data_IF_741734170000
#
_entry.id   IF_741734170000
#
_cell.length_a   1.000
_cell.length_b   1.000
_cell.length_c   1.000
_cell.angle_alpha   90.00
_cell.angle_beta   90.00
_cell.angle_gamma   90.00
#
_symmetry.space_group_name_H-M   'P 1'
#
loop_
_entity.id
_entity.type
_entity.pdbx_description
1 polymer ?
#
# COMPACT_ATOMS: atom_id res chain seq x y z
N UNK A 1 8.63 65.74 39.96
CA UNK A 1 9.04 65.08 38.36
C UNK A 1 9.56 63.72 38.49
N UNK A 2 10.00 63.66 39.02
CA UNK A 2 10.70 61.88 39.10
C UNK A 2 9.82 60.96 39.98
N UNK A 3 9.14 60.72 40.69
CA UNK A 3 8.31 59.75 40.89
C UNK A 3 7.57 59.29 39.75
N UNK A 4 7.02 59.98 39.11
CA UNK A 4 6.19 60.06 38.19
C UNK A 4 6.99 59.24 36.74
N UNK A 5 7.91 59.84 36.13
CA UNK A 5 8.50 59.03 35.60
C UNK A 5 9.12 57.69 36.14
N UNK A 6 9.10 57.37 37.32
CA UNK A 6 9.65 55.83 37.80
C UNK A 6 8.42 55.19 37.62
N UNK A 7 7.46 55.68 37.68
CA UNK A 7 6.06 54.62 37.76
C UNK A 7 5.67 54.73 36.48
N UNK A 8 6.02 55.49 35.31
CA UNK A 8 5.92 54.98 34.30
C UNK A 8 6.60 54.37 33.38
N UNK A 9 7.69 54.74 34.09
CA UNK A 9 8.75 53.20 33.60
C UNK A 9 8.61 52.18 34.37
N UNK A 10 7.86 51.79 35.44
CA UNK A 10 7.78 50.54 36.01
C UNK A 10 6.52 49.95 35.28
N UNK A 11 5.02 50.91 34.88
CA UNK A 11 4.07 50.45 34.05
C UNK A 11 4.72 50.08 32.51
N UNK A 12 5.63 50.62 32.00
CA UNK A 12 6.39 50.24 30.66
C UNK A 12 7.25 48.68 30.64
N UNK A 13 7.69 48.04 31.62
CA UNK A 13 8.15 47.22 31.89
C UNK A 13 7.64 46.19 32.20
N UNK A 14 6.43 46.31 33.00
CA UNK A 14 5.43 45.18 32.68
C UNK A 14 4.44 44.66 31.38
N UNK A 15 4.20 45.84 30.87
CA UNK A 15 4.29 46.08 29.58
C UNK A 15 4.29 45.21 28.60
N UNK A 16 5.58 45.95 28.71
CA UNK A 16 6.90 44.97 27.98
C UNK A 16 6.71 42.98 28.43
N UNK A 17 6.78 42.66 29.27
CA UNK A 17 7.07 41.42 29.57
C UNK A 17 5.52 41.19 29.54
N UNK A 18 4.60 41.40 29.57
CA UNK A 18 3.37 41.45 29.16
C UNK A 18 3.15 40.72 27.36
N UNK A 19 3.69 41.75 27.01
CA UNK A 19 3.66 41.80 25.20
C UNK A 19 4.78 40.62 25.13
N UNK A 20 6.03 40.32 25.46
CA UNK A 20 7.19 39.31 25.46
C UNK A 20 6.35 37.99 25.47
N UNK A 21 5.40 37.97 26.78
CA UNK A 21 4.71 36.45 26.97
C UNK A 21 3.70 36.33 26.42
N UNK A 22 2.87 37.37 25.71
CA UNK A 22 1.43 36.89 24.76
C UNK A 22 2.60 36.62 23.28
N UNK A 23 3.39 36.90 23.09
CA UNK A 23 4.84 37.08 21.78
C UNK A 23 4.74 35.23 21.39
N UNK A 24 5.11 34.77 22.75
CA UNK A 24 5.40 33.60 23.17
C UNK A 24 4.81 32.47 22.87
N UNK A 25 3.03 32.85 23.82
CA UNK A 25 1.80 32.13 23.64
C UNK A 25 1.94 31.92 21.98
N UNK A 26 1.41 33.39 21.44
CA UNK A 26 0.94 33.21 20.20
C UNK A 26 2.20 32.48 18.72
N UNK A 27 3.52 32.37 19.17
CA UNK A 27 4.61 31.45 18.40
C UNK A 27 4.09 30.07 18.86
N UNK A 28 3.69 29.57 20.20
CA UNK A 28 3.43 28.11 20.40
C UNK A 28 1.85 27.34 19.78
N UNK A 29 1.13 28.58 19.75
CA UNK A 29 0.14 28.45 19.13
C UNK A 29 0.34 28.41 17.60
N UNK A 30 0.50 28.95 17.26
CA UNK A 30 1.33 28.70 15.60
C UNK A 30 1.93 27.53 15.37
N UNK A 31 2.80 27.17 16.40
CA UNK A 31 3.18 25.54 16.31
C UNK A 31 2.49 24.69 16.06
N UNK A 32 1.36 24.75 16.81
CA UNK A 32 0.57 23.51 17.38
C UNK A 32 -0.65 23.74 16.28
N UNK A 33 -1.00 24.70 16.04
CA UNK A 33 -1.85 24.69 14.46
C UNK A 33 -1.51 24.12 12.93
N UNK A 34 0.20 24.34 12.76
CA UNK A 34 1.19 23.61 11.90
C UNK A 34 0.70 22.41 12.36
N UNK A 35 1.27 21.68 13.32
CA UNK A 35 1.67 20.53 13.92
C UNK A 35 -0.29 19.82 13.10
N UNK A 36 -1.35 20.63 13.93
CA UNK A 36 -2.51 19.79 13.68
C UNK A 36 -2.74 19.73 12.17
N UNK A 37 -2.59 20.69 11.90
CA UNK A 37 -3.02 21.24 10.12
C UNK A 37 -1.99 19.64 9.50
N UNK A 38 -0.37 19.12 9.44
CA UNK A 38 0.06 18.33 8.85
C UNK A 38 -0.63 16.89 9.25
N UNK A 39 -1.24 16.59 10.58
CA UNK A 39 -1.58 15.64 10.87
C UNK A 39 -3.05 15.42 10.43
N UNK A 40 -3.67 16.81 9.73
CA UNK A 40 -5.17 16.45 9.05
C UNK A 40 -4.96 16.14 7.84
N UNK A 41 -3.50 16.42 7.49
CA UNK A 41 -3.37 16.11 5.87
C UNK A 41 -3.06 14.83 5.76
N UNK A 42 -2.50 14.32 6.36
CA UNK A 42 -2.12 12.62 6.55
C UNK A 42 -3.65 12.20 6.94
N UNK A 43 -4.38 12.41 7.37
CA UNK A 43 -5.62 11.67 7.73
C UNK A 43 -6.00 11.96 6.28
N UNK A 44 -6.52 13.14 6.15
CA UNK A 44 -6.88 13.08 4.64
C UNK A 44 -6.67 12.68 3.62
N UNK A 45 -5.46 12.29 3.41
CA UNK A 45 -4.67 11.48 2.77
C UNK A 45 -5.47 10.07 2.36
N UNK A 46 -4.82 9.57 3.95
CA UNK A 46 -5.37 7.84 4.24
C UNK A 46 -6.71 7.68 3.96
N UNK A 47 -7.53 8.72 4.70
CA UNK A 47 -9.04 8.69 3.76
C UNK A 47 -9.29 8.23 2.98
N UNK A 48 -8.60 8.99 1.52
CA UNK A 48 -8.37 9.18 -0.05
C UNK A 48 -8.56 8.04 -0.62
N UNK A 49 -7.44 7.25 0.29
CA UNK A 49 -6.61 5.74 -0.04
C UNK A 49 -7.82 4.73 -0.36
N UNK A 50 -8.05 4.81 1.10
CA UNK A 50 -8.95 4.57 1.81
C UNK A 50 -10.79 4.12 1.15
N UNK A 51 -10.90 5.19 0.25
CA UNK A 51 -12.48 5.35 0.32
C UNK A 51 -12.13 5.01 -1.64
N UNK A 52 -10.89 5.51 -2.38
CA UNK A 52 -10.56 5.08 -3.63
C UNK A 52 -10.35 3.59 -3.81
N UNK A 53 -10.06 2.87 -2.40
CA UNK A 53 -9.82 0.97 -2.91
C UNK A 53 -11.17 0.72 -2.27
N UNK A 54 -12.05 1.12 -1.51
CA UNK A 54 -13.53 0.91 -1.32
C UNK A 54 -14.12 1.23 -2.43
N UNK A 55 -14.33 2.27 -2.99
CA UNK A 55 -15.24 2.34 -4.69
C UNK A 55 -14.85 1.41 -5.52
N UNK A 56 -14.01 1.20 -5.42
CA UNK A 56 -13.08 0.03 -6.52
C UNK A 56 -13.01 -1.23 -5.89
N UNK A 57 -14.17 -1.35 -5.25
CA UNK A 57 -14.24 -2.62 -4.64
C UNK A 57 -13.28 -3.49 -4.27
N UNK A 58 -12.13 -3.34 -3.69
CA UNK A 58 -11.05 -3.36 -3.21
C UNK A 58 -11.46 -4.01 -1.79
N UNK A 59 -10.89 -5.01 -1.52
CA UNK A 59 -10.84 -5.64 0.21
C UNK A 59 -10.32 -4.38 1.15
N UNK A 60 -10.80 -3.93 2.31
CA UNK A 60 -10.48 -2.73 3.01
C UNK A 60 -10.42 -3.42 4.59
N UNK A 61 -9.24 -3.37 5.02
CA UNK A 61 -9.21 -3.52 6.68
C UNK A 61 -11.05 -2.82 7.62
N UNK A 62 -10.70 -3.81 8.63
CA UNK A 62 -12.07 -3.19 9.61
C UNK A 62 -11.38 -1.93 10.27
N UNK A 63 -11.73 -1.18 10.20
CA UNK A 63 -11.19 0.61 10.91
C UNK A 63 -11.65 0.81 12.59
N UNK A 64 -13.14 0.31 13.06
CA UNK A 64 -13.51 0.02 14.05
C UNK A 64 -12.48 0.24 15.16
N UNK A 65 -11.96 -0.61 15.24
CA UNK A 65 -10.83 -0.93 16.42
C UNK A 65 -9.85 -0.20 16.13
N UNK A 66 -9.11 0.50 15.00
CA UNK A 66 -7.73 1.04 14.91
C UNK A 66 -8.22 2.57 15.15
N UNK A 67 -9.73 2.84 14.66
CA UNK A 67 -9.84 4.58 15.25
C UNK A 67 -10.73 4.63 16.06
N UNK A 68 -10.83 3.68 17.30
CA UNK A 68 -11.69 3.69 18.39
C UNK A 68 -10.77 4.82 19.44
N UNK A 69 -10.20 4.02 19.46
CA UNK A 69 -8.78 5.06 20.67
C UNK A 69 -8.24 6.54 20.50
N UNK A 70 -8.33 6.95 18.90
CA UNK A 70 -8.21 8.24 18.62
C UNK A 70 -9.13 9.08 18.66
N UNK A 71 -10.98 8.31 18.28
CA UNK A 71 -12.37 9.44 18.45
C UNK A 71 -12.24 9.89 19.74
N UNK A 72 -12.28 8.88 20.82
CA UNK A 72 -12.11 9.55 22.56
C UNK A 72 -10.99 10.39 22.79
N UNK A 73 -9.71 10.59 22.11
CA UNK A 73 -9.01 11.14 22.98
C UNK A 73 -8.94 12.56 21.85
N UNK A 74 -9.50 12.17 20.59
CA UNK A 74 -10.33 13.77 20.12
C UNK A 74 -11.53 14.71 20.77
N UNK A 75 -11.97 13.80 21.17
CA UNK A 75 -13.25 14.16 21.72
C UNK A 75 -13.05 14.84 23.33
N UNK A 76 -12.57 14.43 24.10
CA UNK A 76 -11.79 14.90 25.54
C UNK A 76 -10.92 16.12 24.92
N UNK A 77 -10.27 15.93 23.96
CA UNK A 77 -9.26 17.39 23.41
C UNK A 77 -10.31 18.50 22.86
N UNK A 78 -11.11 18.43 22.43
CA UNK A 78 -11.90 19.05 21.76
C UNK A 78 -12.95 20.06 23.30
N UNK A 79 -13.62 19.05 23.81
CA UNK A 79 -14.27 19.51 25.07
C UNK A 79 -13.20 20.15 26.03
N UNK A 80 -11.74 19.81 26.04
CA UNK A 80 -11.30 20.17 27.23
C UNK A 80 -10.39 22.04 26.51
N UNK A 81 -10.38 22.18 25.44
CA UNK A 81 -10.08 23.10 24.50
C UNK A 81 -11.60 24.15 24.50
N UNK A 82 -12.24 23.71 24.24
CA UNK A 82 -13.91 24.87 24.85
C UNK A 82 -13.69 25.38 25.69
N UNK A 83 -13.36 24.16 27.08
CA UNK A 83 -13.28 25.22 28.46
C UNK A 83 -11.98 26.16 28.62
N UNK A 84 -10.90 25.55 28.21
CA UNK A 84 -10.00 26.34 28.27
C UNK A 84 -9.22 26.07 26.80
N UNK A 85 -9.15 27.45 26.27
CA UNK A 85 -8.35 27.23 24.78
C UNK A 85 -6.67 26.77 25.26
N UNK A 86 -6.22 27.47 26.36
CA UNK A 86 -4.69 27.28 26.94
C UNK A 86 -4.17 26.27 26.97
N UNK A 87 -5.38 24.87 27.27
CA UNK A 87 -4.86 24.24 27.08
C UNK A 87 -4.14 23.03 26.22
N UNK A 88 -4.24 23.71 24.72
CA UNK A 88 -3.54 23.46 23.42
C UNK A 88 -1.87 23.18 23.58
N UNK A 89 -1.16 24.47 24.53
CA UNK A 89 -0.14 24.42 25.22
C UNK A 89 0.63 23.49 25.98
N UNK A 90 -0.19 23.20 26.84
CA UNK A 90 -0.05 22.07 27.37
C UNK A 90 1.12 20.92 26.21
N UNK A 91 2.28 20.72 26.55
CA UNK A 91 3.08 20.38 25.26
C UNK A 91 3.28 18.57 25.21
N UNK A 92 3.05 18.13 26.64
CA UNK A 92 2.83 16.28 27.19
C UNK A 92 1.93 16.58 26.11
N UNK A 93 0.70 16.73 26.86
CA UNK A 93 -0.75 16.01 26.51
C UNK A 93 -0.90 16.42 24.49
N UNK A 94 -0.65 17.79 24.13
CA UNK A 94 -0.23 17.70 22.93
C UNK A 94 0.27 16.67 22.05
N UNK A 95 1.37 16.41 22.20
CA UNK A 95 2.49 15.69 22.22
C UNK A 95 2.07 14.09 21.60
N UNK A 96 1.09 13.74 22.74
CA UNK A 96 0.87 12.15 23.00
C UNK A 96 -0.56 12.34 21.75
N UNK A 97 -1.09 13.46 21.45
CA UNK A 97 -2.23 13.75 20.83
C UNK A 97 -1.67 13.62 19.37
N UNK A 98 -1.23 14.22 19.09
CA UNK A 98 0.04 13.88 17.92
C UNK A 98 0.86 12.80 17.63
N UNK A 99 1.16 12.26 18.13
CA UNK A 99 1.54 10.88 18.35
C UNK A 99 0.68 9.55 18.26
N UNK A 100 -0.21 9.95 18.65
CA UNK A 100 -1.48 9.26 18.53
C UNK A 100 -2.56 8.93 16.75
N UNK A 101 -2.39 10.26 16.61
CA UNK A 101 -2.55 10.49 15.37
C UNK A 101 -1.94 9.57 14.25
N UNK A 102 -0.37 9.91 14.24
CA UNK A 102 0.33 9.49 13.26
C UNK A 102 0.70 7.66 13.65
N UNK A 103 0.45 7.03 14.99
CA UNK A 103 0.11 5.68 14.88
C UNK A 103 -1.22 5.61 14.27
N UNK A 104 -2.06 6.34 14.42
CA UNK A 104 -3.52 5.41 13.78
C UNK A 104 -3.44 5.63 11.92
N UNK A 105 -2.36 6.36 11.63
CA UNK A 105 -2.73 6.56 10.04
C UNK A 105 -1.55 5.80 9.59
N UNK A 106 -0.50 5.08 10.59
CA UNK A 106 0.88 4.62 10.13
C UNK A 106 -0.18 2.67 10.13
N UNK A 107 -0.94 2.70 11.35
CA UNK A 107 -1.89 1.34 11.31
C UNK A 107 -2.75 1.08 9.77
N UNK A 108 -3.50 2.24 9.75
CA UNK A 108 -4.80 2.04 8.70
C UNK A 108 -3.71 1.92 7.51
N UNK A 109 -2.87 2.25 7.25
CA UNK A 109 -1.86 2.74 5.76
C UNK A 109 -1.55 1.32 5.56
N UNK A 110 -0.76 0.81 6.89
CA UNK A 110 -0.49 -0.68 6.93
C UNK A 110 -1.34 -2.08 6.63
N UNK A 111 -2.69 -1.78 7.26
CA UNK A 111 -3.63 -2.47 6.85
C UNK A 111 -4.20 -2.66 5.21
N UNK A 112 -4.31 -1.44 4.75
CA UNK A 112 -4.48 -0.56 3.59
C UNK A 112 -3.48 -1.42 2.22
N UNK A 113 -2.07 -1.46 2.88
CA UNK A 113 -0.91 -1.77 1.96
C UNK A 113 -1.02 -3.53 1.93
N UNK A 114 -1.90 -4.01 3.03
CA UNK A 114 -1.75 -5.35 3.34
C UNK A 114 -2.59 -6.01 2.16
N UNK A 115 -3.93 -5.23 2.67
CA UNK A 115 -5.24 -5.74 1.52
C UNK A 115 -4.62 -5.63 0.13
N UNK A 116 -4.08 -4.25 -0.22
CA UNK A 116 -3.71 -3.86 -1.55
C UNK A 116 -2.84 -5.36 -2.66
N UNK A 117 -2.04 -5.07 -1.56
CA UNK A 117 -0.54 -6.71 -1.70
C UNK A 117 -1.63 -7.67 -2.20
N UNK A 118 -2.90 -8.23 -1.42
CA UNK A 118 -3.22 -9.66 -1.65
C UNK A 118 -3.94 -9.48 -2.93
N UNK A 119 -5.15 -8.12 -2.96
CA UNK A 119 -5.68 -8.10 -3.95
C UNK A 119 -4.82 -7.88 -5.58
N UNK A 120 -3.60 -6.88 -5.72
CA UNK A 120 -2.87 -7.15 -6.56
C UNK A 120 -2.00 -8.60 -6.80
N UNK A 121 -1.43 -9.40 -5.85
CA UNK A 121 -1.77 -11.16 -6.31
C UNK A 121 -2.56 -11.23 -6.52
N UNK A 122 -3.74 -11.81 -6.51
CA UNK A 122 -4.99 -12.18 -6.91
C UNK A 122 -5.06 -11.83 -8.19
N UNK A 123 -4.89 -10.98 -8.76
CA UNK A 123 -4.79 -10.05 -10.31
C UNK A 123 -4.00 -10.85 -11.23
N UNK A 124 -3.05 -11.27 -10.49
CA UNK A 124 -1.94 -12.69 -10.95
C UNK A 124 -2.22 -13.94 -11.94
N UNK A 125 -2.21 -14.49 -12.54
CA UNK A 125 -2.32 -15.39 -12.83
C UNK A 125 -1.73 -16.36 -12.38
N UNK A 126 -2.06 -17.58 -11.44
CA UNK A 126 -1.16 -18.61 -10.45
C UNK A 126 -0.10 -19.16 -11.70
N UNK A 127 1.21 -18.89 -11.84
CA UNK A 127 2.29 -19.36 -12.81
C UNK A 127 3.41 -19.16 -11.89
N UNK A 128 4.19 -20.20 -11.94
CA UNK A 128 5.15 -21.13 -10.42
C UNK A 128 6.61 -19.96 -11.45
N UNK A 129 7.40 -19.12 -10.72
CA UNK A 129 8.83 -18.55 -11.49
C UNK A 129 9.31 -19.40 -12.07
N UNK A 130 9.61 -20.75 -11.32
CA UNK A 130 10.25 -22.13 -11.85
C UNK A 130 9.87 -22.99 -13.11
N UNK A 131 8.86 -22.64 -13.42
CA UNK A 131 7.67 -22.97 -14.78
C UNK A 131 8.48 -21.87 -15.45
N UNK A 132 8.10 -20.57 -15.22
CA UNK A 132 8.56 -20.12 -16.74
C UNK A 132 10.13 -20.12 -16.98
N UNK A 133 11.00 -19.96 -16.00
CA UNK A 133 12.07 -20.64 -16.27
C UNK A 133 12.63 -21.58 -16.98
N UNK A 134 11.73 -23.08 -16.73
CA UNK A 134 12.09 -23.61 -17.67
C UNK A 134 11.49 -23.73 -19.00
N UNK A 135 10.03 -23.33 -19.61
CA UNK A 135 9.20 -22.95 -20.35
C UNK A 135 10.53 -22.07 -21.03
N UNK A 136 11.22 -21.26 -20.73
CA UNK A 136 12.33 -20.01 -21.36
C UNK A 136 13.19 -20.78 -21.88
N UNK A 137 13.54 -21.93 -21.51
CA UNK A 137 14.73 -22.97 -22.28
C UNK A 137 14.11 -23.67 -23.97
N UNK A 138 12.57 -23.34 -24.29
CA UNK A 138 12.24 -23.79 -25.10
C UNK A 138 12.04 -22.09 -26.07
N UNK A 139 12.99 -22.61 -27.45
CA UNK A 139 13.02 -21.50 -28.02
C UNK A 139 11.62 -20.83 -28.06
N UNK A 140 11.05 -21.53 -28.57
CA UNK A 140 9.51 -21.22 -29.50
C UNK A 140 8.63 -20.23 -28.62
N UNK A 141 9.17 -20.50 -27.29
CA UNK A 141 8.40 -20.07 -25.93
C UNK A 141 9.37 -18.67 -24.84
N UNK A 142 10.07 -18.55 -25.95
CA UNK A 142 11.34 -17.29 -25.17
C UNK A 142 10.67 -16.01 -24.81
N UNK A 143 10.16 -15.41 -26.56
CA UNK A 143 9.09 -14.40 -26.17
C UNK A 143 8.16 -14.00 -25.16
N UNK A 144 7.29 -15.14 -25.31
CA UNK A 144 6.41 -14.93 -24.70
C UNK A 144 6.03 -15.19 -23.21
N UNK A 145 7.27 -16.35 -23.22
CA UNK A 145 7.73 -16.18 -21.24
C UNK A 145 8.63 -15.06 -21.05
N UNK A 146 9.48 -14.15 -21.34
CA UNK A 146 10.04 -12.87 -21.18
C UNK A 146 8.72 -11.64 -21.14
N UNK A 147 7.66 -11.56 -21.97
CA UNK A 147 6.55 -10.63 -22.11
C UNK A 147 5.21 -10.99 -20.84
N UNK A 148 5.25 -12.26 -20.18
CA UNK A 148 4.94 -12.90 -19.70
C UNK A 148 5.22 -11.94 -18.24
N UNK A 149 6.57 -12.24 -18.16
CA UNK A 149 7.78 -12.01 -17.30
C UNK A 149 7.80 -10.35 -16.77
N UNK A 150 7.86 -9.57 -17.55
CA UNK A 150 7.46 -8.19 -17.73
C UNK A 150 6.23 -8.08 -17.23
N UNK A 151 5.13 -8.57 -17.52
CA UNK A 151 3.76 -7.65 -17.51
C UNK A 151 3.62 -8.44 -15.80
N UNK A 152 4.47 -8.88 -15.25
CA UNK A 152 3.86 -9.89 -14.38
C UNK A 152 4.90 -8.67 -12.72
N UNK A 153 6.27 -8.44 -13.55
CA UNK A 153 7.09 -7.64 -12.36
C UNK A 153 6.35 -6.16 -12.45
N UNK A 154 5.82 -5.49 -13.83
CA UNK A 154 5.07 -4.44 -13.76
C UNK A 154 3.88 -4.75 -12.61
N UNK A 155 2.99 -5.22 -12.74
CA UNK A 155 1.94 -5.70 -11.25
C UNK A 155 2.73 -5.40 -10.26
N UNK A 156 3.62 -5.74 -9.94
CA UNK A 156 4.93 -6.60 -8.78
C UNK A 156 5.50 -4.87 -8.31
N UNK A 157 5.78 -4.16 -9.04
CA UNK A 157 5.85 -2.61 -9.08
C UNK A 157 4.80 -1.65 -8.00
N UNK A 158 3.88 -2.28 -8.68
CA UNK A 158 2.37 -1.44 -7.62
C UNK A 158 1.98 -2.27 -6.47
N UNK A 159 2.84 -3.29 -5.90
CA UNK A 159 2.33 -3.84 -4.79
C UNK A 159 2.99 -2.94 -3.76
N UNK A 160 4.04 -2.20 -3.63
CA UNK A 160 5.05 -1.87 -2.28
C UNK A 160 4.09 0.26 -2.48
N UNK A 161 3.02 0.31 -2.87
CA UNK A 161 2.27 1.93 -2.78
C UNK A 161 0.71 1.70 -2.96
N UNK A 162 0.47 2.18 -2.09
CA UNK A 162 -1.55 2.27 -2.49
C UNK A 162 -1.69 2.92 -3.74
N UNK A 163 -2.65 3.06 -3.90
CA UNK A 163 -2.66 4.06 -5.55
C UNK A 163 -3.51 5.17 -4.74
N UNK A 164 -3.44 6.49 -5.43
CA UNK A 164 -3.30 7.17 -5.45
C UNK A 164 -4.68 7.99 -6.11
N UNK A 165 -4.82 7.59 -7.21
CA UNK A 165 -5.93 7.80 -8.31
C UNK A 165 -6.39 6.26 -8.71
N UNK A 166 -7.70 6.93 -9.44
CA UNK A 166 -9.13 5.78 -9.85
C UNK A 166 -7.97 5.15 -11.30
N UNK A 167 -7.35 6.04 -11.78
CA UNK A 167 -6.72 6.00 -13.04
C UNK A 167 -5.56 4.50 -12.93
N UNK A 168 -4.95 4.50 -11.99
CA UNK A 168 -3.65 3.89 -11.66
C UNK A 168 -4.48 2.44 -10.93
N UNK A 169 -5.47 2.49 -10.52
CA UNK A 169 -6.26 0.77 -10.52
C UNK A 169 -6.78 0.18 -12.11
N UNK A 170 -7.35 1.07 -12.37
CA UNK A 170 -7.74 0.56 -14.26
C UNK A 170 -6.55 0.13 -14.84
N UNK A 171 -5.63 1.00 -14.92
CA UNK A 171 -4.07 0.23 -15.71
C UNK A 171 -3.77 -0.66 -14.87
N UNK A 172 -3.99 -0.85 -13.66
CA UNK A 172 -3.31 -1.97 -12.94
C UNK A 172 -4.35 -3.67 -13.87
N UNK A 173 -5.55 -3.03 -13.71
CA UNK A 173 -6.47 -4.22 -14.34
C UNK A 173 -6.16 -4.53 -16.04
N UNK A 174 -6.14 -3.54 -16.61
CA UNK A 174 -5.77 -3.49 -17.56
C UNK A 174 -4.43 -4.93 -18.42
N UNK A 175 -3.40 -4.34 -17.04
CA UNK A 175 -2.20 -5.01 -17.39
C UNK A 175 -2.66 -6.43 -16.79
N UNK A 176 -3.57 -6.67 -15.88
CA UNK A 176 -3.90 -8.01 -15.58
C UNK A 176 -4.57 -8.75 -16.75
N UNK A 177 -5.50 -8.02 -17.29
CA UNK A 177 -6.17 -8.31 -18.29
C UNK A 177 -5.11 -9.06 -19.78
N UNK A 178 -4.56 -8.25 -19.94
CA UNK A 178 -3.01 -8.57 -21.00
C UNK A 178 -2.59 -9.87 -20.41
N UNK A 179 -2.02 -9.78 -19.36
CA UNK A 179 -1.25 -11.06 -18.68
C UNK A 179 -2.30 -12.79 -18.61
N UNK A 180 -3.40 -12.07 -18.13
CA UNK A 180 -4.16 -13.37 -18.70
C UNK A 180 -4.69 -13.80 -19.66
N UNK A 181 -4.89 -12.81 -20.43
CA UNK A 181 -4.62 -13.12 -21.93
C UNK A 181 -4.10 -14.01 -22.81
N UNK A 182 -2.67 -13.46 -22.42
CA UNK A 182 -1.30 -13.93 -22.64
C UNK A 182 -1.02 -15.17 -21.87
N UNK A 183 -0.88 -15.29 -21.31
CA UNK A 183 -1.50 -16.86 -20.46
C UNK A 183 -1.96 -17.55 -21.18
N UNK A 184 -3.74 -16.82 -21.24
CA UNK A 184 -4.12 -18.47 -22.11
C UNK A 184 -3.99 -18.76 -23.63
N UNK A 185 -2.91 -17.89 -23.96
CA UNK A 185 -2.70 -18.14 -25.65
C UNK A 185 -1.26 -18.27 -25.85
N UNK A 186 -0.58 -18.42 -24.85
CA UNK A 186 0.90 -18.95 -24.55
C UNK A 186 0.99 -20.30 -25.56
N UNK A 187 1.98 -20.32 -26.09
CA UNK A 187 2.07 -21.56 -26.78
C UNK A 187 1.02 -21.98 -28.00
N UNK A 188 0.02 -21.43 -28.08
CA UNK A 188 -0.44 -21.64 -29.43
C UNK A 188 -0.61 -21.58 -30.95
N UNK A 189 -0.23 -22.66 -31.25
CA UNK A 189 0.74 -22.95 -32.80
C UNK A 189 1.88 -23.35 -32.88
N UNK A 190 2.50 -23.17 -31.63
CA UNK A 190 3.92 -23.40 -31.95
C UNK A 190 4.22 -24.73 -31.44
N UNK A 191 2.96 -25.56 -30.62
CA UNK A 191 3.28 -26.45 -29.49
C UNK A 191 2.20 -27.46 -29.94
N UNK A 192 2.33 -28.88 -30.27
CA UNK A 192 1.09 -29.63 -30.12
C UNK A 192 0.18 -29.14 -28.53
N UNK A 193 -1.45 -29.50 -29.04
CA UNK A 193 -2.72 -29.27 -28.07
C UNK A 193 -2.32 -29.71 -26.39
N UNK A 194 -1.68 -31.12 -26.96
CA UNK A 194 -1.48 -32.23 -25.85
C UNK A 194 -0.40 -31.99 -24.98
N UNK A 195 0.92 -31.85 -25.43
CA UNK A 195 1.88 -31.22 -25.32
C UNK A 195 1.75 -29.72 -24.39
N UNK A 196 0.58 -28.58 -25.09
CA UNK A 196 0.43 -27.37 -24.32
C UNK A 196 -0.20 -27.79 -23.33
N UNK A 197 -1.30 -28.26 -22.89
CA UNK A 197 -2.13 -28.87 -21.80
C UNK A 197 -1.46 -29.49 -20.80
N UNK A 198 -0.36 -30.65 -21.15
CA UNK A 198 0.58 -31.01 -20.21
C UNK A 198 1.47 -29.85 -19.67
N UNK A 199 1.97 -28.91 -20.20
CA UNK A 199 3.18 -28.46 -19.53
C UNK A 199 1.63 -26.93 -18.51
N UNK A 200 0.68 -27.03 -19.21
CA UNK A 200 0.29 -25.61 -18.30
C UNK A 200 0.00 -26.54 -16.70
N UNK A 201 -0.56 -27.85 -16.89
CA UNK A 201 -1.12 -28.39 -15.63
C UNK A 201 -0.22 -28.50 -14.87
N UNK A 202 1.77 -29.02 -15.48
CA UNK A 202 2.45 -29.26 -15.19
C UNK A 202 3.27 -28.11 -14.04
N UNK A 203 2.54 -26.97 -14.38
CA UNK A 203 3.42 -25.42 -13.74
C UNK A 203 2.01 -24.82 -13.13
N UNK A 204 0.72 -25.59 -12.86
CA UNK A 204 0.00 -24.95 -12.06
C UNK A 204 0.27 -25.33 -10.27
N UNK A 205 -0.42 -25.18 -9.77
CA UNK A 205 -0.11 -25.45 -8.27
C UNK A 205 -0.60 -27.24 -7.54
N UNK A 206 -1.16 -27.86 -8.59
CA UNK A 206 -1.75 -29.02 -8.55
C UNK A 206 -0.72 -30.29 -9.46
N UNK A 207 -0.02 -29.48 -10.52
CA UNK A 207 1.12 -30.17 -11.44
C UNK A 207 -0.65 -30.93 -12.40
N UNK A 208 0.32 -31.58 -13.16
CA UNK A 208 -0.20 -32.52 -13.99
C UNK A 208 -0.75 -34.37 -13.73
N UNK A 209 -1.35 -34.49 -13.80
CA UNK A 209 -1.60 -35.89 -13.49
C UNK A 209 -0.83 -36.97 -14.36
N UNK A 210 -0.64 -37.78 -13.69
CA UNK A 210 0.37 -38.84 -14.08
C UNK A 210 -0.21 -39.69 -15.39
N UNK A 211 -1.50 -39.71 -15.37
CA UNK A 211 -2.32 -40.57 -16.60
C UNK A 211 -2.37 -39.32 -17.82
N UNK A 212 -1.40 -38.42 -17.70
CA UNK A 212 -1.70 -37.50 -18.80
C UNK A 212 -0.44 -37.54 -19.23
N UNK A 213 0.61 -38.59 -18.92
CA UNK A 213 1.77 -38.16 -19.05
C UNK A 213 2.33 -39.23 -20.59
N UNK A 214 2.14 -38.88 -21.72
CA UNK A 214 2.34 -39.98 -22.60
C UNK A 214 3.70 -40.11 -23.33
N UNK A 215 4.01 -41.46 -23.91
CA UNK A 215 5.32 -41.30 -24.73
C UNK A 215 5.76 -39.96 -25.83
N UNK A 216 4.88 -39.60 -26.42
CA UNK A 216 4.71 -38.11 -27.35
C UNK A 216 4.96 -37.36 -26.22
N UNK A 217 4.63 -36.44 -25.03
CA UNK A 217 4.91 -35.70 -24.36
C UNK A 217 6.33 -36.06 -23.51
N UNK A 218 6.83 -37.13 -23.24
CA UNK A 218 8.16 -37.25 -22.71
C UNK A 218 9.36 -37.36 -23.76
N UNK A 219 8.56 -37.46 -24.80
CA UNK A 219 9.69 -37.33 -26.15
C UNK A 219 10.01 -36.16 -26.47
N UNK A 220 8.73 -35.34 -26.68
CA UNK A 220 9.21 -33.75 -26.76
C UNK A 220 10.13 -32.99 -25.83
N UNK A 221 9.56 -33.70 -24.78
CA UNK A 221 10.21 -32.85 -23.06
C UNK A 221 11.92 -33.32 -23.04
N UNK A 222 11.83 -34.53 -23.92
CA UNK A 222 13.76 -34.30 -24.07
C UNK A 222 14.41 -34.02 -25.22
N UNK A 223 13.51 -33.70 -26.51
CA UNK A 223 13.79 -32.89 -27.25
C UNK A 223 14.24 -31.35 -27.34
N UNK A 224 13.51 -31.15 -26.29
CA UNK A 224 13.71 -29.72 -25.87
C UNK A 224 14.79 -29.34 -24.55
N UNK A 225 14.94 -30.43 -23.77
CA UNK A 225 16.16 -30.33 -22.81
C UNK A 225 15.70 -30.38 -21.60
N UNK A 226 14.24 -30.28 -21.12
CA UNK A 226 13.67 -29.85 -20.05
C UNK A 226 13.03 -30.87 -19.13
N UNK A 227 13.00 -32.35 -19.95
CA UNK A 227 13.10 -33.55 -19.18
C UNK A 227 13.19 -33.62 -17.83
N UNK A 228 14.57 -33.23 -17.28
CA UNK A 228 15.06 -33.13 -16.12
C UNK A 228 14.75 -32.18 -14.85
N UNK A 229 14.50 -30.87 -15.42
CA UNK A 229 13.68 -29.99 -15.20
C UNK A 229 12.28 -30.49 -14.52
N UNK A 230 11.45 -31.42 -15.09
CA UNK A 230 10.27 -31.90 -14.33
C UNK A 230 10.09 -32.96 -13.28
N UNK A 231 9.43 -32.39 -12.41
CA UNK A 231 9.63 -33.25 -11.11
C UNK A 231 8.17 -33.84 -10.67
N UNK A 232 8.04 -35.20 -10.23
CA UNK A 232 6.83 -36.14 -9.78
C UNK A 232 6.91 -35.73 -8.43
N UNK A 233 5.73 -35.12 -7.95
CA UNK A 233 5.36 -34.44 -6.81
C UNK A 233 4.30 -35.74 -6.25
N UNK A 234 5.07 -36.50 -4.82
CA UNK A 234 4.34 -38.00 -4.44
C UNK A 234 3.67 -37.37 -2.89
#
# INVERSE_FOLDING_TARGET
MLAVKAATFIELVEKKKLLEENKEQIQLFKTRQIELRNALIELARIRSNYLLMRDASIPCPELGEILSPIEVIAKDKIQLFTKNPQSVLEKTAFQAFIKAIKTTVTAVSQGLLQEWKLYVEGLMPYIQQDTLNILKKVPAFKWETELIEQHMASLRNHMNRLPNVNAEIEQLREISKVLHQLWNKFGQGNVPPEILHFLRLAGSSTGAPLSILTEEILNWLNEHGIYNDCTIRI
#
